data_IF_879245565596
#
_entry.id   IF_879245565596
#
_cell.length_a   1.000
_cell.length_b   1.000
_cell.length_c   1.000
_cell.angle_alpha   90.00
_cell.angle_beta   90.00
_cell.angle_gamma   90.00
#
_symmetry.space_group_name_H-M   'P 1'
#
loop_
_entity.id
_entity.type
_entity.pdbx_description
1 polymer ?
#
# COMPACT_ATOMS: atom_id res chain seq x y z
N UNK A 1 -18.64 -15.26 18.55
CA UNK A 1 -18.54 -14.36 17.81
C UNK A 1 -17.71 -13.96 17.99
N UNK A 2 -16.85 -13.39 16.49
CA UNK A 2 -15.67 -12.21 16.56
C UNK A 2 -16.32 -10.92 16.45
N UNK A 3 -15.17 -10.29 17.73
CA UNK A 3 -16.12 -8.32 17.93
C UNK A 3 -15.88 -7.88 16.11
N UNK A 4 -17.03 -7.16 15.67
CA UNK A 4 -16.63 -6.25 14.49
C UNK A 4 -15.36 -5.43 14.55
N UNK A 5 -14.46 -5.28 13.80
CA UNK A 5 -13.52 -4.64 13.63
C UNK A 5 -13.67 -3.28 12.28
N UNK A 6 -13.39 -2.75 12.63
CA UNK A 6 -13.07 -1.63 11.61
C UNK A 6 -11.86 -1.33 11.28
N UNK A 7 -10.37 -1.22 10.58
CA UNK A 7 -9.34 -0.88 10.33
C UNK A 7 -9.26 0.37 9.10
N UNK A 8 -9.19 1.51 9.77
CA UNK A 8 -9.21 2.85 9.01
C UNK A 8 -7.63 3.40 8.77
N UNK A 9 -7.36 2.83 7.55
CA UNK A 9 -6.27 3.35 6.97
C UNK A 9 -5.85 4.40 6.50
N UNK A 10 -5.24 5.83 6.86
CA UNK A 10 -4.99 6.61 6.52
C UNK A 10 -3.69 6.71 5.47
N UNK A 11 -3.88 7.41 4.48
CA UNK A 11 -2.81 7.69 3.33
C UNK A 11 -3.14 8.84 2.63
N UNK A 12 -1.70 9.50 2.17
CA UNK A 12 -1.60 10.19 1.15
C UNK A 12 -0.56 9.90 -0.21
N UNK A 13 -1.47 9.10 -1.44
CA UNK A 13 -0.55 7.98 -2.10
C UNK A 13 -0.06 9.26 -3.10
N UNK A 14 1.18 9.25 -2.83
CA UNK A 14 1.83 10.40 -3.88
C UNK A 14 2.65 9.08 -5.63
N UNK A 15 2.05 9.59 -6.44
CA UNK A 15 3.23 9.90 -7.63
C UNK A 15 4.43 9.98 -7.42
N UNK A 16 5.46 9.08 -7.57
CA UNK A 16 6.66 10.05 -7.69
C UNK A 16 7.01 11.01 -8.95
N UNK A 17 6.91 10.56 -9.97
CA UNK A 17 6.35 11.26 -10.94
C UNK A 17 5.21 10.82 -12.37
N UNK A 18 4.52 11.95 -12.74
CA UNK A 18 3.40 11.79 -13.00
C UNK A 18 3.35 12.86 -13.87
N UNK A 19 2.61 13.94 -13.94
CA UNK A 19 2.23 14.87 -14.89
C UNK A 19 3.05 16.13 -14.36
N UNK A 20 4.64 16.00 -13.36
CA UNK A 20 5.80 16.65 -12.69
C UNK A 20 6.88 16.07 -13.02
N UNK A 21 7.75 16.84 -12.96
CA UNK A 21 9.08 15.84 -12.66
C UNK A 21 9.62 15.61 -11.31
N UNK A 22 10.39 15.21 -11.04
CA UNK A 22 11.27 14.29 -9.48
C UNK A 22 11.01 15.90 -9.17
N UNK A 23 11.99 16.60 -9.61
CA UNK A 23 12.17 18.01 -8.52
C UNK A 23 10.59 18.54 -8.15
N UNK A 24 9.72 18.35 -8.50
CA UNK A 24 8.17 18.63 -7.78
C UNK A 24 8.39 18.19 -7.17
N UNK A 25 8.08 16.66 -7.09
CA UNK A 25 7.87 16.03 -5.88
C UNK A 25 8.58 16.31 -5.03
N UNK A 26 10.27 16.61 -4.89
CA UNK A 26 11.02 17.11 -3.85
C UNK A 26 10.51 18.36 -3.17
N UNK A 27 10.39 19.29 -4.17
CA UNK A 27 10.06 20.59 -3.65
C UNK A 27 8.98 21.03 -3.09
N UNK A 28 8.15 20.75 -3.79
CA UNK A 28 6.86 20.80 -3.46
C UNK A 28 5.57 19.21 -2.67
N UNK A 29 5.89 18.44 -2.98
CA UNK A 29 4.84 17.23 -2.62
C UNK A 29 5.25 16.69 -0.97
N UNK A 30 6.60 16.42 -1.13
CA UNK A 30 6.94 15.88 -0.03
C UNK A 30 7.04 16.50 0.82
N UNK A 31 7.35 18.07 1.03
CA UNK A 31 7.28 19.12 2.35
C UNK A 31 5.61 19.23 2.56
N UNK A 32 4.64 19.26 1.96
CA UNK A 32 3.59 19.59 1.92
C UNK A 32 2.77 18.19 2.74
N UNK A 33 3.13 17.01 2.18
CA UNK A 33 2.90 15.86 2.67
C UNK A 33 3.77 15.94 4.50
N UNK A 34 4.97 16.23 4.67
CA UNK A 34 5.49 16.32 5.85
C UNK A 34 5.31 17.20 6.76
N UNK A 35 4.70 18.15 6.26
CA UNK A 35 3.97 19.31 7.20
C UNK A 35 2.41 18.93 7.95
N UNK A 36 1.87 18.63 6.85
CA UNK A 36 0.31 18.42 6.89
C UNK A 36 0.48 17.05 7.93
N UNK A 37 1.14 16.07 7.95
CA UNK A 37 0.73 14.89 8.90
C UNK A 37 1.39 15.36 9.95
N UNK A 38 2.55 15.64 10.08
CA UNK A 38 3.34 16.04 11.60
C UNK A 38 2.28 17.10 12.07
N UNK A 39 1.28 18.08 11.69
CA UNK A 39 0.58 18.73 12.56
C UNK A 39 -0.38 18.22 12.85
N UNK A 40 -0.98 17.39 11.96
CA UNK A 40 -2.26 16.09 12.07
C UNK A 40 -1.70 15.00 13.83
N UNK A 41 -0.53 14.47 13.39
CA UNK A 41 -0.38 13.59 14.51
C UNK A 41 0.37 14.61 15.74
N UNK A 42 0.14 15.58 16.17
CA UNK A 42 0.72 16.76 17.32
C UNK A 42 -0.76 17.11 17.68
N UNK A 43 -1.81 17.19 16.79
CA UNK A 43 -2.93 17.37 17.30
C UNK A 43 -4.06 16.10 17.65
N UNK A 44 -3.81 14.95 17.06
CA UNK A 44 -4.56 13.61 17.52
C UNK A 44 -3.28 12.29 17.65
N UNK A 45 -2.81 12.17 18.79
CA UNK A 45 -1.95 11.23 19.31
C UNK A 45 -1.90 10.05 18.85
N UNK A 46 -3.19 9.52 18.73
CA UNK A 46 -4.07 8.25 18.41
C UNK A 46 -4.03 8.00 16.37
N UNK A 47 -3.49 9.19 16.10
CA UNK A 47 -3.56 9.06 14.27
C UNK A 47 -2.30 8.30 13.95
N UNK A 48 -2.31 7.51 12.99
CA UNK A 48 -1.47 6.46 12.31
C UNK A 48 -1.77 6.77 10.65
N UNK A 49 -0.61 7.62 10.18
CA UNK A 49 -0.68 7.90 8.94
C UNK A 49 0.52 6.80 8.10
N UNK A 50 -0.10 6.18 6.95
CA UNK A 50 1.16 5.32 6.37
C UNK A 50 1.42 6.06 5.14
N UNK A 51 2.66 5.55 4.67
CA UNK A 51 3.22 6.33 3.17
C UNK A 51 3.47 5.02 3.09
N UNK A 52 3.99 5.15 1.53
CA UNK A 52 4.40 4.23 0.82
C UNK A 52 5.18 4.62 -0.06
N UNK A 53 6.00 3.26 -0.08
CA UNK A 53 7.27 3.18 -0.91
C UNK A 53 8.57 3.56 -0.36
N UNK A 54 9.69 3.03 -0.19
CA UNK A 54 11.09 3.39 0.38
C UNK A 54 11.80 4.59 -0.85
N UNK A 55 11.68 4.33 -1.52
CA UNK A 55 12.21 5.08 -2.45
C UNK A 55 12.04 6.73 -2.01
N UNK A 56 10.49 7.05 -1.73
CA UNK A 56 10.40 8.04 -1.04
C UNK A 56 10.89 8.89 -0.06
N UNK A 57 10.68 7.61 1.05
CA UNK A 57 11.68 8.27 2.57
C UNK A 57 13.55 8.19 2.37
N UNK A 58 13.91 7.92 1.26
CA UNK A 58 15.18 7.93 0.59
C UNK A 58 15.35 9.35 0.05
N UNK A 59 14.58 10.23 -0.50
CA UNK A 59 15.03 11.20 -1.25
C UNK A 59 14.21 12.26 0.28
N UNK A 60 13.45 11.74 1.41
CA UNK A 60 13.36 12.56 2.43
C UNK A 60 14.42 12.59 3.48
N UNK A 61 15.37 11.35 3.42
CA UNK A 61 16.29 11.35 4.26
C UNK A 61 17.56 12.18 3.63
N UNK A 62 17.43 12.06 2.30
CA UNK A 62 18.55 13.00 1.41
C UNK A 62 18.22 14.58 1.61
N UNK A 63 17.43 15.06 1.32
CA UNK A 63 17.01 16.43 0.94
C UNK A 63 15.81 17.34 2.40
N UNK A 64 15.40 16.36 3.34
CA UNK A 64 14.96 16.89 4.09
C UNK A 64 15.22 16.02 5.82
N UNK A 65 16.61 15.88 5.79
CA UNK A 65 16.93 14.43 7.03
C UNK A 65 16.51 14.94 8.92
N UNK A 66 16.20 16.43 9.00
CA UNK A 66 15.64 16.35 10.14
C UNK A 66 13.86 15.90 9.86
N UNK A 67 13.23 16.09 9.27
CA UNK A 67 11.96 15.41 9.25
C UNK A 67 12.13 14.16 8.85
N UNK A 68 13.12 13.42 8.41
CA UNK A 68 13.55 12.01 8.41
C UNK A 68 13.70 11.61 9.96
N UNK A 69 14.40 12.32 10.86
CA UNK A 69 14.45 12.13 12.24
C UNK A 69 13.39 11.89 12.80
N UNK A 70 12.61 12.70 12.38
CA UNK A 70 11.15 12.88 13.18
C UNK A 70 10.17 11.54 12.94
N UNK A 71 10.19 11.03 11.40
CA UNK A 71 9.71 10.05 10.73
C UNK A 71 10.22 9.00 11.61
N UNK A 72 11.48 8.73 11.68
CA UNK A 72 11.98 7.65 12.99
C UNK A 72 10.94 7.71 14.23
N UNK A 73 10.90 8.67 14.91
CA UNK A 73 10.50 8.60 16.19
C UNK A 73 9.05 8.49 15.96
N UNK A 74 8.13 9.11 15.20
CA UNK A 74 7.01 8.86 14.85
C UNK A 74 6.37 7.29 14.62
N UNK A 75 7.18 6.88 14.18
CA UNK A 75 7.28 5.35 13.37
C UNK A 75 7.33 4.79 14.62
N UNK A 76 8.96 4.68 15.71
CA UNK A 76 8.73 4.17 17.09
C UNK A 76 7.69 3.97 17.80
N UNK A 77 6.81 5.20 18.24
CA UNK A 77 5.51 5.98 18.60
C UNK A 77 4.19 5.21 18.18
N UNK A 78 4.37 4.94 16.92
CA UNK A 78 3.00 4.28 15.78
C UNK A 78 2.42 4.97 15.40
N UNK A 79 2.80 6.45 15.30
CA UNK A 79 1.66 7.71 14.28
C UNK A 79 2.70 7.45 13.31
N UNK A 80 3.34 6.88 12.67
CA UNK A 80 4.17 6.76 11.36
C UNK A 80 4.18 5.07 11.03
N UNK A 81 3.31 4.54 10.42
CA UNK A 81 3.79 3.59 9.24
C UNK A 81 4.67 3.66 7.56
N UNK A 82 5.72 2.67 7.77
CA UNK A 82 6.35 2.24 6.28
C UNK A 82 5.04 1.69 5.64
N UNK A 83 4.42 1.89 4.76
CA UNK A 83 3.19 0.68 4.07
C UNK A 83 3.76 -0.20 3.20
N UNK A 84 3.25 -0.87 3.05
CA UNK A 84 3.78 -1.93 1.67
C UNK A 84 5.16 -2.04 1.95
N UNK A 85 5.73 -3.80 1.40
CA UNK A 85 7.11 -3.93 1.44
C UNK A 85 8.04 -3.24 0.16
N UNK A 86 7.38 -2.36 -0.71
CA UNK A 86 7.81 -2.37 -1.74
C UNK A 86 9.25 -1.30 -1.57
N UNK A 87 10.02 -0.90 -2.50
CA UNK A 87 10.83 0.01 -2.58
C UNK A 87 10.25 0.84 -3.43
N UNK A 88 9.46 0.68 -4.35
CA UNK A 88 8.62 1.69 -5.20
C UNK A 88 7.33 1.25 -5.71
N UNK A 89 6.01 1.62 -5.71
CA UNK A 89 5.02 1.45 -6.22
C UNK A 89 5.05 1.35 -7.66
N UNK A 90 4.27 0.25 -8.19
CA UNK A 90 4.61 0.35 -9.81
C UNK A 90 3.18 -0.73 -9.89
N UNK A 91 3.78 -0.63 -11.56
CA UNK A 91 3.60 -2.08 -12.41
C UNK A 91 3.97 -3.80 -11.70
N UNK A 92 3.35 -4.78 -11.65
CA UNK A 92 3.37 -6.13 -10.96
C UNK A 92 3.25 -6.83 -12.15
N UNK A 93 2.31 -6.60 -13.28
CA UNK A 93 2.59 -7.56 -14.01
C UNK A 93 3.69 -7.55 -15.73
N UNK A 94 3.92 -6.51 -15.92
CA UNK A 94 5.39 -6.64 -16.85
C UNK A 94 6.48 -6.82 -15.98
N UNK A 95 7.34 -6.07 -15.21
CA UNK A 95 8.04 -7.15 -14.15
C UNK A 95 8.65 -8.44 -13.82
N UNK A 96 9.49 -8.53 -14.03
CA UNK A 96 10.01 -10.37 -13.98
C UNK A 96 9.35 -10.72 -12.68
N UNK A 97 9.56 -11.98 -12.20
CA UNK A 97 9.45 -12.08 -10.24
C UNK A 97 10.42 -12.11 -10.07
N UNK A 98 11.77 -12.15 -11.06
CA UNK A 98 13.32 -11.48 -9.79
C UNK A 98 12.95 -10.04 -9.58
N UNK A 99 12.84 -9.30 -10.42
CA UNK A 99 12.46 -7.85 -10.21
C UNK A 99 11.22 -7.24 -9.13
N UNK A 100 10.36 -8.35 -9.23
CA UNK A 100 9.47 -8.09 -7.78
C UNK A 100 10.05 -8.65 -6.93
N UNK A 101 10.86 -9.68 -6.61
CA UNK A 101 11.47 -10.50 -5.37
C UNK A 101 12.34 -9.06 -4.87
N UNK A 102 13.22 -8.42 -5.61
CA UNK A 102 14.22 -7.63 -5.23
C UNK A 102 13.12 -6.14 -4.62
N UNK A 103 12.21 -5.66 -5.38
CA UNK A 103 11.51 -4.60 -5.34
C UNK A 103 10.65 -4.82 -3.86
N UNK A 104 10.23 -5.84 -3.20
CA UNK A 104 10.25 -6.30 -1.75
C UNK A 104 11.20 -6.29 -1.17
N UNK A 105 12.27 -7.01 -1.36
CA UNK A 105 13.52 -6.87 -0.62
C UNK A 105 14.17 -6.08 -0.56
N UNK A 106 14.70 -4.71 -1.13
CA UNK A 106 15.28 -3.47 -1.19
C UNK A 106 14.48 -2.77 -0.28
N UNK A 107 12.66 -2.67 -0.29
CA UNK A 107 12.00 -1.87 0.16
C UNK A 107 11.80 -2.50 1.97
N UNK A 108 11.71 -3.68 1.96
CA UNK A 108 11.62 -4.00 3.38
C UNK A 108 12.83 -4.22 3.94
N UNK A 109 14.25 -3.75 3.40
CA UNK A 109 15.68 -4.28 3.98
C UNK A 109 15.90 -2.29 4.57
N UNK A 110 15.59 -1.77 3.47
CA UNK A 110 15.50 -0.01 3.67
C UNK A 110 14.19 0.40 4.65
N UNK A 111 13.51 -0.03 5.53
CA UNK A 111 12.78 -0.15 6.13
C UNK A 111 13.50 -0.92 7.58
N UNK A 112 13.57 -1.74 7.37
CA UNK A 112 14.29 -2.14 8.64
C UNK A 112 15.46 -2.04 8.93
N UNK A 113 16.36 -1.13 8.05
CA UNK A 113 17.88 -0.53 8.08
C UNK A 113 17.19 0.93 9.28
N UNK A 114 16.39 1.58 8.49
CA UNK A 114 16.66 3.10 8.88
C UNK A 114 15.06 2.89 9.93
N UNK A 115 14.07 2.12 10.15
CA UNK A 115 12.92 2.58 11.06
C UNK A 115 12.95 1.17 11.99
N UNK A 116 13.68 0.23 11.66
CA UNK A 116 13.31 -1.40 12.17
C UNK A 116 12.19 -1.88 12.60
N UNK A 117 11.27 -1.51 11.27
CA UNK A 117 10.01 -2.40 11.08
C UNK A 117 9.97 -2.98 10.10
N UNK A 118 9.11 -3.86 9.58
CA UNK A 118 8.95 -4.58 7.89
C UNK A 118 7.82 -4.66 7.96
N UNK A 119 7.30 -4.16 6.32
CA UNK A 119 5.64 -4.26 5.90
C UNK A 119 5.58 -5.96 6.19
N UNK A 120 4.40 -6.21 5.94
CA UNK A 120 3.65 -7.42 5.80
C UNK A 120 2.65 -7.69 5.08
N UNK A 121 2.34 -6.15 4.18
CA UNK A 121 1.88 -6.25 3.09
C UNK A 121 2.20 -5.81 1.90
N UNK A 122 1.73 -5.97 0.51
CA UNK A 122 1.84 -5.13 -0.73
C UNK A 122 0.47 -4.30 -0.63
N UNK A 123 0.96 -3.31 -0.55
CA UNK A 123 0.11 -1.71 -0.65
C UNK A 123 0.28 -1.01 -1.98
N UNK A 124 -0.93 -1.49 -3.09
CA UNK A 124 -0.95 -0.83 -3.98
C UNK A 124 -2.32 -0.25 -4.45
N UNK A 125 -2.59 0.78 -3.76
CA UNK A 125 -3.25 1.55 -3.84
C UNK A 125 -3.96 2.24 -5.59
N UNK A 126 -3.07 2.46 -6.30
CA UNK A 126 -3.31 2.85 -7.51
C UNK A 126 -2.83 1.96 -9.05
N UNK A 127 -2.52 1.18 -8.56
CA UNK A 127 -2.04 0.07 -9.92
C UNK A 127 -3.14 -0.62 -10.80
N UNK A 128 -2.84 -0.98 -11.93
CA UNK A 128 -4.01 -1.13 -13.08
C UNK A 128 -3.90 -2.17 -13.58
N UNK A 129 -4.45 -3.38 -12.20
CA UNK A 129 -4.61 -4.93 -12.62
C UNK A 129 -3.57 -5.45 -12.40
N UNK A 130 -3.46 -6.41 -11.81
CA UNK A 130 -2.33 -8.00 -11.08
C UNK A 130 -2.63 -9.28 -11.41
N UNK A 131 -1.09 -9.63 -11.83
CA UNK A 131 -1.26 -11.29 -12.12
C UNK A 131 -1.09 -12.13 -11.39
N UNK A 132 -2.22 -13.78 -11.48
CA UNK A 132 -1.73 -14.63 -10.36
C UNK A 132 -0.62 -14.98 -9.83
N UNK A 133 0.24 -14.39 -10.01
CA UNK A 133 1.96 -14.93 -9.87
C UNK A 133 1.92 -13.90 -8.79
N UNK A 134 1.24 -13.17 -8.48
CA UNK A 134 1.87 -12.17 -7.28
C UNK A 134 1.75 -12.72 -6.00
N UNK A 135 0.32 -13.58 -5.84
CA UNK A 135 0.54 -14.10 -4.42
C UNK A 135 1.48 -14.72 -4.06
N UNK A 136 2.11 -16.16 -5.23
CA UNK A 136 3.25 -16.71 -4.81
C UNK A 136 4.52 -15.73 -4.53
N UNK A 137 4.92 -15.38 -5.39
CA UNK A 137 6.19 -13.92 -4.67
C UNK A 137 5.78 -13.75 -3.44
N UNK A 138 4.30 -12.93 -3.45
CA UNK A 138 4.26 -12.93 -1.65
C UNK A 138 4.24 -13.41 -1.03
N UNK A 139 4.01 -14.63 -1.02
CA UNK A 139 4.05 -15.45 -0.33
C UNK A 139 5.41 -16.28 0.22
N UNK A 140 6.55 -16.78 -0.75
CA UNK A 140 8.05 -16.70 -0.84
C UNK A 140 8.35 -15.08 -0.48
N UNK A 141 8.63 -14.41 0.10
CA UNK A 141 8.96 -13.39 0.31
C UNK A 141 8.55 -13.09 1.72
N UNK A 142 7.55 -13.64 1.91
CA UNK A 142 7.27 -13.83 4.02
C UNK A 142 5.80 -12.99 3.82
N UNK A 143 5.14 -12.52 2.87
CA UNK A 143 3.94 -11.41 2.96
C UNK A 143 2.64 -12.35 3.23
N UNK A 144 1.95 -11.22 4.18
CA UNK A 144 0.39 -11.72 4.36
C UNK A 144 -0.32 -11.24 3.69
N UNK A 145 -0.21 -10.23 3.17
CA UNK A 145 -1.50 -9.83 2.56
C UNK A 145 -1.24 -8.51 1.62
N UNK A 146 -2.39 -8.48 1.08
CA UNK A 146 -2.37 -7.50 -0.24
C UNK A 146 -3.67 -6.44 -0.25
N UNK A 147 -3.26 -5.23 -0.75
CA UNK A 147 -4.27 -4.17 -0.72
C UNK A 147 -3.98 -3.14 -1.54
N UNK A 148 -5.46 -3.03 -2.40
CA UNK A 148 -5.41 -2.28 -3.78
C UNK A 148 -7.04 -1.33 -3.54
N UNK A 149 -7.25 -0.81 -4.08
CA UNK A 149 -8.93 -0.11 -4.41
C UNK A 149 -9.00 -0.03 -6.02
N UNK A 150 -8.22 -0.32 -6.70
CA UNK A 150 -8.34 -0.11 -8.34
C UNK A 150 -9.41 -0.94 -8.88
N UNK A 151 -9.64 -2.15 -8.44
CA UNK A 151 -10.88 -2.94 -9.03
C UNK A 151 -12.06 -2.62 -9.20
N UNK A 152 -12.37 -1.62 -8.31
CA UNK A 152 -13.78 -0.97 -8.46
C UNK A 152 -13.58 -0.27 -9.65
N UNK A 153 -12.55 0.25 -10.69
CA UNK A 153 -12.24 0.95 -11.14
C UNK A 153 -12.59 0.42 -12.78
N UNK A 154 -13.36 -0.62 -13.03
CA UNK A 154 -13.28 -1.51 -14.00
C UNK A 154 -12.66 -3.19 -14.20
N UNK A 155 -12.61 -3.76 -13.45
CA UNK A 155 -12.51 -5.09 -13.28
C UNK A 155 -12.96 -5.80 -14.42
N UNK A 156 -12.27 -7.02 -14.85
CA UNK A 156 -12.86 -7.55 -15.99
C UNK A 156 -13.71 -8.94 -15.04
N UNK A 157 -13.48 -9.28 -13.92
CA UNK A 157 -13.75 -9.17 -13.16
C UNK A 157 -15.08 -9.12 -11.95
N UNK A 158 -15.29 -7.85 -12.02
CA UNK A 158 -15.87 -7.30 -10.63
C UNK A 158 -14.52 -7.10 -9.58
N UNK A 159 -15.10 -7.08 -8.41
CA UNK A 159 -14.24 -7.14 -7.01
C UNK A 159 -15.05 -8.67 -6.79
N UNK A 160 -14.26 -9.65 -6.46
CA UNK A 160 -14.43 -10.72 -5.84
C UNK A 160 -14.85 -11.40 -4.43
N UNK A 161 -14.44 -9.85 -3.75
CA UNK A 161 -14.29 -10.26 -2.60
C UNK A 161 -14.02 -8.55 -1.57
N UNK A 162 -13.97 -8.71 -0.38
CA UNK A 162 -13.76 -7.55 0.15
C UNK A 162 -12.80 -7.79 1.34
N UNK A 163 -12.95 -8.97 1.94
CA UNK A 163 -12.05 -9.73 2.30
C UNK A 163 -11.96 -11.28 2.48
N UNK A 164 -10.95 -11.89 2.28
CA UNK A 164 -10.50 -12.90 1.40
C UNK A 164 -9.04 -13.73 1.55
N UNK A 165 -8.93 -14.92 0.35
CA UNK A 165 -7.78 -15.38 0.17
C UNK A 165 -8.01 -15.13 -1.46
N UNK A 166 -6.47 -14.45 -1.80
CA UNK A 166 -6.18 -14.60 -2.95
C UNK A 166 -4.67 -15.98 -3.53
N UNK A 167 -5.42 -16.77 -4.06
CA UNK A 167 -4.00 -18.11 -4.32
C UNK A 167 -3.46 -17.60 -5.48
N UNK A 168 -2.23 -17.94 -5.72
CA UNK A 168 -1.38 -18.04 -6.74
C UNK A 168 -1.42 -18.91 -7.47
N UNK A 169 -0.44 -18.86 -8.52
CA UNK A 169 -0.08 -19.98 -9.62
C UNK A 169 0.55 -21.79 -8.96
N UNK A 170 0.89 -21.69 -7.67
CA UNK A 170 1.85 -22.37 -7.23
C UNK A 170 0.73 -23.14 -6.13
N UNK A 171 -0.81 -22.87 -6.06
CA UNK A 171 -1.53 -22.68 -4.89
C UNK A 171 -1.49 -22.03 -3.42
N UNK A 172 -0.25 -21.22 -3.34
CA UNK A 172 0.06 -20.25 -1.98
C UNK A 172 -1.15 -19.18 -2.00
N UNK A 173 -1.30 -19.18 -0.98
CA UNK A 173 -2.51 -18.31 -0.34
C UNK A 173 -1.72 -17.02 0.53
N UNK A 174 -2.45 -16.02 0.40
CA UNK A 174 -2.11 -14.68 0.85
C UNK A 174 -3.46 -14.04 0.69
N UNK A 175 -3.93 -13.19 2.16
CA UNK A 175 -5.22 -12.55 2.79
C UNK A 175 -5.35 -11.46 1.88
N UNK A 176 -6.29 -10.85 1.25
CA UNK A 176 -6.55 -9.66 0.40
C UNK A 176 -7.65 -8.81 0.68
N UNK A 177 -7.55 -7.39 0.68
CA UNK A 177 -8.39 -6.68 0.68
C UNK A 177 -8.86 -6.00 -0.39
N UNK A 178 -9.03 -6.25 -1.98
CA UNK A 178 -9.23 -5.88 -3.83
C UNK A 178 -9.99 -4.43 -3.66
N UNK A 179 -10.89 -4.49 -2.62
CA UNK A 179 -11.57 -3.05 -2.38
C UNK A 179 -11.69 -2.39 -0.88
N UNK A 180 -10.21 -2.05 -0.67
CA UNK A 180 -10.69 -0.90 0.57
C UNK A 180 -10.64 -0.09 1.15
N UNK A 181 -11.88 0.24 -0.43
CA UNK A 181 -12.71 1.98 -0.41
C UNK A 181 -11.38 2.48 -0.98
N UNK A 182 -11.64 4.02 -2.16
CA UNK A 182 -10.85 4.84 -2.07
C UNK A 182 -10.24 5.29 -1.22
N UNK A 183 -8.41 5.49 -1.21
CA UNK A 183 -7.52 6.35 -0.63
C UNK A 183 -7.79 7.81 -0.35
N UNK A 184 -8.86 8.18 -1.27
CA UNK A 184 -9.70 9.67 -1.48
C UNK A 184 -10.89 9.52 -0.42
N UNK A 185 -11.56 8.74 0.28
CA UNK A 185 -12.63 8.44 0.92
C UNK A 185 -12.33 9.53 2.24
N UNK A 186 -13.54 10.27 2.81
CA UNK A 186 -13.32 10.66 3.96
C UNK A 186 -14.63 10.21 5.23
N UNK A 187 -14.45 10.69 5.72
CA UNK A 187 -15.12 10.18 7.03
C UNK A 187 -15.54 11.40 7.86
N UNK A 188 -16.60 11.31 8.54
CA UNK A 188 -17.77 12.33 8.98
C UNK A 188 -18.45 11.50 10.41
N UNK A 189 -18.18 12.13 11.14
CA UNK A 189 -18.65 11.50 12.79
C UNK A 189 -18.18 10.05 13.31
N UNK A 190 -19.07 8.80 13.81
CA UNK A 190 -18.90 7.86 14.15
C UNK A 190 -18.71 6.89 13.35
N UNK A 191 -17.50 5.89 12.50
CA UNK A 191 -17.53 5.25 11.94
C UNK A 191 -18.48 3.84 11.61
N UNK A 192 -19.07 3.82 12.73
CA UNK A 192 -19.64 2.45 13.10
C UNK A 192 -21.05 3.24 12.72
N UNK A 193 -21.40 4.56 12.17
CA UNK A 193 -22.56 4.57 11.89
C UNK A 193 -22.39 4.95 9.99
N UNK A 194 -21.26 4.61 9.76
CA UNK A 194 -20.69 4.96 8.51
C UNK A 194 -21.46 3.60 7.23
N UNK A 195 -22.17 3.49 6.84
CA UNK A 195 -22.96 2.85 6.29
C UNK A 195 -21.39 1.90 5.08
N UNK A 196 -20.67 2.86 4.52
CA UNK A 196 -19.81 1.46 3.82
C UNK A 196 -18.72 0.84 4.59
N UNK A 197 -19.00 1.39 5.75
CA UNK A 197 -18.02 0.47 6.61
C UNK A 197 -19.09 -0.74 7.52
N UNK A 198 -20.57 -0.57 8.13
CA UNK A 198 -20.92 -1.41 8.01
C UNK A 198 -21.43 -2.21 7.25
N UNK A 199 -21.82 -2.18 6.00
CA UNK A 199 -22.02 -3.01 4.94
C UNK A 199 -20.91 -4.46 4.37
N UNK A 200 -19.74 -3.63 4.25
CA UNK A 200 -18.29 -4.12 4.26
C UNK A 200 -18.08 -5.41 5.43
N UNK A 201 -18.19 -4.79 7.21
CA UNK A 201 -18.23 -5.68 8.21
C UNK A 201 -19.22 -6.20 8.10
N UNK A 202 -20.44 -6.39 7.62
CA UNK A 202 -21.35 -7.37 7.76
C UNK A 202 -21.38 -8.38 6.42
N UNK A 203 -20.91 -8.27 5.54
CA UNK A 203 -20.23 -8.79 3.99
C UNK A 203 -19.18 -10.04 4.39
N UNK A 204 -18.50 -9.16 4.81
CA UNK A 204 -16.97 -10.22 5.38
C UNK A 204 -17.76 -11.03 6.59
N UNK A 205 -18.52 -10.49 7.19
CA UNK A 205 -19.66 -11.54 8.25
C UNK A 205 -19.99 -12.89 7.73
N UNK A 206 -21.07 -12.62 6.74
CA UNK A 206 -21.92 -13.15 6.07
C UNK A 206 -21.09 -14.42 5.55
N UNK A 207 -20.01 -14.05 4.32
CA UNK A 207 -19.25 -14.55 3.15
C UNK A 207 -18.06 -15.56 4.11
N UNK A 208 -17.74 -14.87 5.01
CA UNK A 208 -16.12 -15.80 4.99
C UNK A 208 -16.19 -15.62 7.10
N UNK A 209 -17.24 -15.64 7.70
CA UNK A 209 -17.30 -15.45 8.73
C UNK A 209 -16.64 -14.38 10.40
N UNK A 210 -15.55 -13.59 9.29
CA UNK A 210 -14.98 -11.91 9.92
C UNK A 210 -15.80 -11.36 9.60
N UNK A 211 -16.18 -10.56 10.86
CA UNK A 211 -16.48 -9.20 10.74
C UNK A 211 -15.30 -8.39 10.62
N UNK A 212 -14.78 -8.28 9.86
CA UNK A 212 -13.44 -7.20 9.92
C UNK A 212 -13.49 -6.57 8.16
N UNK A 213 -13.32 -5.06 8.34
CA UNK A 213 -13.12 -4.60 6.85
C UNK A 213 -12.15 -3.11 6.77
N UNK A 214 -11.16 -3.24 5.98
CA UNK A 214 -10.80 -2.09 5.99
C UNK A 214 -10.85 -1.35 4.91
N UNK A 215 -10.56 -0.08 5.24
CA UNK A 215 -11.38 1.48 4.68
C UNK A 215 -10.12 2.60 4.57
N UNK A 216 -9.92 2.45 2.98
CA UNK A 216 -8.06 3.58 3.11
C UNK A 216 -9.28 4.88 3.07
N UNK A 217 -8.85 5.88 3.70
CA UNK A 217 -9.27 6.90 3.76
C UNK A 217 -8.20 8.23 3.45
N UNK A 218 -8.28 9.33 2.99
CA UNK A 218 -7.21 10.30 2.58
C UNK A 218 -7.26 11.34 1.36
N UNK A 219 -6.02 11.31 0.91
CA UNK A 219 -5.67 11.99 -0.15
C UNK A 219 -4.81 11.14 -1.53
N UNK A 220 -4.79 11.58 -2.99
CA UNK A 220 -3.70 11.30 -3.37
C UNK A 220 -3.35 11.69 -4.79
N UNK A 221 -2.55 11.42 -4.90
CA UNK A 221 -1.50 11.45 -6.23
C UNK A 221 -0.19 12.55 -6.06
N UNK A 222 -0.98 13.41 -5.61
CA UNK A 222 0.06 14.65 -5.18
C UNK A 222 0.54 14.35 -3.78
N UNK A 223 0.43 13.66 -3.28
CA UNK A 223 0.42 13.37 -1.73
C UNK A 223 -0.31 14.20 -0.13
N UNK A 224 0.46 14.89 0.66
CA UNK A 224 -0.86 15.35 0.95
C UNK A 224 -1.21 15.29 2.36
N UNK A 225 -2.18 15.30 2.77
CA UNK A 225 -2.76 14.56 4.05
C UNK A 225 -4.11 14.29 4.08
N UNK A 226 -4.66 13.29 5.00
CA UNK A 226 -6.64 13.27 5.23
C UNK A 226 -6.80 14.74 5.85
N UNK A 227 -8.18 14.87 5.46
CA UNK A 227 -8.73 15.73 5.88
C UNK A 227 -9.06 15.30 7.28
N UNK A 228 -9.15 16.96 8.29
CA UNK A 228 -8.81 16.65 9.54
C UNK A 228 -9.89 15.82 10.21
N UNK A 229 -11.35 16.59 9.60
CA UNK A 229 -12.20 15.72 9.58
C UNK A 229 -12.38 14.33 10.15
N UNK A 230 -11.46 13.95 9.07
CA UNK A 230 -11.40 12.50 8.92
C UNK A 230 -10.70 12.13 9.84
N UNK A 231 -9.97 12.19 10.55
CA UNK A 231 -8.32 12.58 10.91
C UNK A 231 -9.61 12.08 12.79
N UNK A 232 -9.80 13.37 12.71
CA UNK A 232 -10.74 13.19 14.02
C UNK A 232 -11.97 12.12 13.98
N UNK A 233 -12.40 12.00 13.37
CA UNK A 233 -13.45 11.02 13.09
C UNK A 233 -13.41 9.64 13.69
N UNK A 234 -12.20 9.11 12.73
CA UNK A 234 -11.58 8.06 13.46
C UNK A 234 -10.62 7.75 14.63
N UNK A 235 -10.42 8.69 14.79
CA UNK A 235 -9.55 8.89 16.26
C UNK A 235 -10.74 8.62 17.47
N UNK A 236 -11.78 9.68 17.61
CA UNK A 236 -12.90 9.60 18.36
C UNK A 236 -13.96 8.46 18.40
N UNK A 237 -14.17 7.92 16.93
CA UNK A 237 -14.44 6.19 17.12
C UNK A 237 -13.40 5.41 17.49
N UNK A 238 -11.98 5.54 17.28
CA UNK A 238 -11.54 4.41 18.16
C UNK A 238 -11.30 4.70 20.17
N UNK A 239 -11.70 6.21 20.72
CA UNK A 239 -11.44 6.40 22.02
C UNK A 239 -12.75 5.60 22.44
N UNK A 240 -13.96 4.89 21.70
CA UNK A 240 -14.85 4.35 22.14
C UNK A 240 -15.04 3.08 22.13
N UNK A 241 -13.81 2.74 21.83
CA UNK A 241 -13.11 1.16 21.98
C UNK A 241 -13.52 0.43 23.40
N UNK A 242 -13.87 -0.86 23.36
CA UNK A 242 -14.28 -1.16 24.48
C UNK A 242 -15.77 -0.84 25.27
N UNK A 243 -16.33 0.19 24.83
CA UNK A 243 -17.56 0.76 25.36
C UNK A 243 -19.06 0.10 24.23
N UNK A 244 -18.43 -0.16 23.34
CA UNK A 244 -19.16 -0.68 22.27
C UNK A 244 -18.96 -2.40 21.56
N UNK A 245 -19.74 -2.88 21.24
CA UNK A 245 -19.38 -4.27 20.30
C UNK A 245 -18.76 -4.39 18.79
N UNK A 246 -18.19 -2.85 18.84
CA UNK A 246 -17.61 -2.34 17.33
C UNK A 246 -16.24 -1.57 17.54
N UNK A 247 -15.01 -2.40 17.40
CA UNK A 247 -14.18 -1.58 17.30
C UNK A 247 -13.96 -0.84 16.21
N UNK A 248 -13.04 0.35 16.27
CA UNK A 248 -12.38 1.22 15.15
C UNK A 248 -11.11 1.19 15.63
N UNK A 249 -10.21 1.17 14.27
CA UNK A 249 -8.65 1.06 14.72
C UNK A 249 -7.86 1.95 13.80
N UNK A 250 -7.38 3.16 14.13
CA UNK A 250 -6.59 4.06 13.35
C UNK A 250 -5.29 3.15 13.04
N UNK A 251 -5.20 2.43 11.55
CA UNK A 251 -4.69 1.48 11.56
C UNK A 251 -3.05 1.30 10.62
N UNK A 252 -2.08 0.34 11.32
CA UNK A 252 -1.27 0.14 9.72
C UNK A 252 -1.84 -0.60 9.11
N UNK A 253 -1.28 -0.39 7.66
CA UNK A 253 -1.78 -1.09 6.44
C UNK A 253 -1.87 -2.85 6.44
N UNK A 254 -1.47 -3.54 7.34
CA UNK A 254 -0.79 -4.64 7.16
C UNK A 254 -1.66 -5.01 8.58
N UNK A 255 -2.42 -4.07 9.23
CA UNK A 255 -2.58 -4.55 10.60
C UNK A 255 -4.05 -5.95 10.57
N UNK A 256 -4.88 -5.75 9.69
CA UNK A 256 -5.78 -6.37 9.63
C UNK A 256 -5.15 -7.71 9.41
N UNK A 257 -4.23 -8.17 8.46
CA UNK A 257 -3.34 -9.29 8.13
C UNK A 257 -2.46 -9.73 8.92
N UNK A 258 -2.23 -9.15 10.12
CA UNK A 258 -1.31 -9.32 10.90
C UNK A 258 -2.59 -9.84 12.37
N UNK A 259 -3.70 -9.17 12.46
CA UNK A 259 -4.60 -9.81 13.33
C UNK A 259 -5.06 -11.20 12.89
N UNK A 260 -5.65 -11.16 11.23
CA UNK A 260 -6.40 -12.37 10.92
C UNK A 260 -5.04 -13.50 11.51
N UNK A 261 -4.05 -13.34 10.59
CA UNK A 261 -3.24 -14.12 10.38
C UNK A 261 -2.80 -15.43 12.36
N UNK A 262 -2.86 -14.31 13.52
CA UNK A 262 -3.09 -14.85 14.10
C UNK A 262 -3.90 -15.56 15.04
N UNK A 263 -5.49 -15.83 14.07
CA UNK A 263 -6.33 -16.42 14.84
C UNK A 263 -6.05 -17.78 14.06
N UNK A 264 -6.83 -19.01 14.87
CA UNK A 264 -7.20 -20.11 15.07
C UNK A 264 -7.63 -20.07 13.08
N UNK A 265 -6.57 -21.41 12.49
CA UNK A 265 -7.41 -21.63 11.75
C UNK A 265 -8.73 -22.00 11.36
N UNK A 266 -9.59 -22.79 12.00
CA UNK A 266 -10.98 -23.04 12.49
C UNK A 266 -11.53 -21.55 12.28
N UNK A 267 -11.04 -20.25 12.60
CA UNK A 267 -11.78 -19.18 11.72
C UNK A 267 -11.38 -18.24 10.55
N UNK A 268 -10.76 -18.60 9.87
CA UNK A 268 -10.22 -18.15 8.54
C UNK A 268 -10.88 -19.57 7.57
N UNK A 269 -11.33 -20.74 8.00
CA UNK A 269 -11.23 -21.59 6.93
C UNK A 269 -12.86 -21.36 6.22
N UNK A 270 -12.90 -20.12 6.16
CA UNK A 270 -14.70 -19.64 5.66
C UNK A 270 -14.22 -18.80 5.14
N UNK A 271 -13.06 -17.96 4.75
CA UNK A 271 -13.08 -17.12 4.06
C UNK A 271 -13.17 -17.25 2.30
N UNK A 272 -13.15 -16.51 1.65
CA UNK A 272 -13.54 -16.56 0.43
C UNK A 272 -12.42 -16.85 -0.39
N UNK A 273 -12.06 -17.39 -1.52
CA UNK A 273 -11.01 -17.64 -2.02
C UNK A 273 -11.49 -17.14 -3.51
N UNK A 274 -10.04 -16.73 -4.18
CA UNK A 274 -10.12 -16.13 -5.51
C UNK A 274 -9.26 -16.97 -6.08
N UNK A 275 -8.96 -17.29 -6.79
CA UNK A 275 -8.01 -18.33 -7.68
C UNK A 275 -7.80 -18.02 -9.15
N UNK A 276 -7.65 -16.78 -9.48
CA UNK A 276 -7.28 -15.79 -11.18
C UNK A 276 -6.61 -14.98 -10.60
N UNK A 277 -6.80 -14.38 -11.65
CA UNK A 277 -6.52 -12.90 -11.69
C UNK A 277 -7.26 -11.87 -11.07
N UNK A 278 -6.45 -10.54 -10.95
CA UNK A 278 -7.49 -9.47 -11.13
C UNK A 278 -7.19 -8.33 -11.57
N UNK A 279 -7.94 -9.01 -13.03
CA UNK A 279 -7.44 -7.87 -14.45
C UNK A 279 -8.44 -6.69 -13.70
N UNK A 280 -7.59 -5.48 -14.80
CA UNK A 280 -8.73 -4.32 -15.17
C UNK A 280 -8.75 -4.08 -16.64
N UNK A 281 -10.02 -3.82 -17.15
CA UNK A 281 -10.17 -3.20 -18.40
C UNK A 281 -10.42 -2.34 -19.16
N UNK A 282 -10.34 -1.28 -18.01
CA UNK A 282 -10.72 -0.15 -18.09
C UNK A 282 -9.37 0.80 -17.96
N UNK A 283 -9.69 2.16 -17.44
CA UNK A 283 -9.01 3.30 -16.46
C UNK A 283 -7.26 2.57 -16.23
N UNK A 284 -6.66 3.11 -17.47
CA UNK A 284 -4.78 2.64 -17.37
C UNK A 284 -4.89 1.53 -17.68
N UNK A 285 -5.24 0.56 -18.04
CA UNK A 285 -5.41 -0.76 -18.26
C UNK A 285 -4.53 -0.70 -19.94
N UNK A 286 -4.84 -0.02 -20.72
CA UNK A 286 -3.89 0.76 -22.08
C UNK A 286 -2.58 1.28 -21.69
N UNK A 287 -2.19 1.45 -20.50
CA UNK A 287 -0.70 1.94 -20.22
C UNK A 287 -0.01 0.38 -19.98
N UNK A 288 -0.07 -0.76 -20.53
CA UNK A 288 0.71 -1.73 -20.14
C UNK A 288 1.20 -1.60 -21.59
N UNK A 289 0.91 -1.57 -22.49
CA UNK A 289 1.19 -1.12 -24.26
C UNK A 289 1.83 0.51 -24.28
N UNK A 290 1.81 1.48 -23.69
CA UNK A 290 2.46 2.68 -23.75
C UNK A 290 3.91 2.35 -23.58
N UNK A 291 4.68 3.21 -24.47
CA UNK A 291 5.77 3.37 -24.38
C UNK A 291 6.78 1.98 -24.70
N UNK A 292 6.36 1.18 -25.07
CA UNK A 292 7.13 -0.21 -25.96
C UNK A 292 8.59 -0.38 -25.83
N UNK A 293 8.88 1.10 -26.63
CA UNK A 293 9.86 0.66 -26.74
C UNK A 293 11.07 0.77 -25.31
N UNK A 294 10.82 1.69 -24.30
CA UNK A 294 11.31 1.75 -22.82
C UNK A 294 11.19 0.38 -22.26
N UNK A 295 10.09 -0.62 -22.40
CA UNK A 295 10.00 -1.74 -21.47
C UNK A 295 10.57 -3.12 -22.13
N UNK A 296 10.74 -2.59 -23.57
CA UNK A 296 11.73 -3.21 -24.79
C UNK A 296 13.02 -3.26 -23.49
N UNK A 297 13.47 -2.15 -23.41
CA UNK A 297 14.55 -1.80 -23.26
C UNK A 297 15.25 -2.17 -22.02
N UNK A 298 13.96 -2.13 -21.04
CA UNK A 298 14.10 -2.50 -19.83
C UNK A 298 14.13 -4.40 -19.74
N UNK A 299 13.88 -5.29 -20.39
CA UNK A 299 13.47 -6.45 -20.51
C UNK A 299 15.02 -6.50 -20.99
N UNK A 300 15.58 -5.90 -22.08
CA UNK A 300 17.10 -5.88 -22.51
C UNK A 300 17.98 -5.97 -21.30
N UNK A 301 17.67 -5.20 -20.53
CA UNK A 301 18.29 -4.82 -19.09
C UNK A 301 18.66 -5.85 -17.76
N UNK A 302 17.40 -6.47 -17.54
CA UNK A 302 17.43 -7.63 -16.82
C UNK A 302 17.78 -8.80 -17.90
N UNK A 303 17.91 -8.82 -18.84
CA UNK A 303 18.61 -10.00 -19.39
C UNK A 303 19.72 -10.13 -19.82
N UNK A 304 20.72 -9.19 -19.80
CA UNK A 304 21.95 -8.38 -19.89
C UNK A 304 22.80 -8.52 -18.56
N UNK A 305 21.92 -8.43 -17.71
CA UNK A 305 22.62 -8.13 -16.27
C UNK A 305 22.23 -8.77 -15.00
N UNK A 306 22.66 -10.32 -15.05
CA UNK A 306 22.46 -11.36 -14.30
C UNK A 306 22.82 -10.52 -12.80
N UNK A 307 23.85 -9.49 -12.65
CA UNK A 307 24.27 -9.71 -11.19
C UNK A 307 24.25 -8.29 -10.65
N UNK A 308 23.76 -7.14 -12.06
CA UNK A 308 22.95 -6.06 -11.45
C UNK A 308 21.94 -5.80 -11.95
N UNK A 309 20.75 -5.99 -11.10
CA UNK A 309 19.49 -6.24 -10.92
C UNK A 309 18.94 -4.55 -11.01
N UNK A 310 17.82 -4.35 -11.60
CA UNK A 310 17.66 -3.57 -11.72
C UNK A 310 16.10 -3.47 -11.55
N UNK A 311 15.46 -2.68 -10.24
CA UNK A 311 14.13 -2.24 -9.99
C UNK A 311 13.25 -2.03 -11.44
N UNK A 312 12.51 -3.04 -11.89
CA UNK A 312 11.78 -2.20 -13.28
C UNK A 312 10.16 -2.08 -12.75
N UNK A 313 9.82 -0.88 -12.70
CA UNK A 313 9.16 -0.38 -12.37
C UNK A 313 8.42 0.53 -13.73
N UNK A 314 6.92 0.17 -14.60
CA UNK A 314 6.44 0.19 -15.70
C UNK A 314 5.14 0.72 -15.74
N UNK A 315 5.04 1.83 -14.93
CA UNK A 315 3.95 2.55 -15.26
C UNK A 315 3.48 3.16 -16.11
N UNK A 316 2.37 3.83 -17.14
CA UNK A 316 2.66 4.53 -17.71
C UNK A 316 3.49 5.57 -18.01
N UNK A 317 4.01 6.00 -16.85
CA UNK A 317 4.60 7.71 -16.13
C UNK A 317 6.05 6.83 -15.79
N UNK A 318 6.34 5.90 -15.25
CA UNK A 318 7.57 5.72 -14.50
C UNK A 318 8.20 5.60 -14.87
N UNK A 319 8.97 5.55 -17.14
CA UNK A 319 9.94 5.97 -17.33
C UNK A 319 11.01 6.61 -16.72
N UNK A 320 11.01 8.18 -16.35
CA UNK A 320 11.54 9.14 -15.94
C UNK A 320 12.09 8.82 -13.81
N UNK A 321 11.15 7.96 -13.36
CA UNK A 321 12.01 7.24 -11.94
C UNK A 321 13.02 6.58 -12.17
N UNK A 322 13.22 5.46 -13.60
CA UNK A 322 14.15 4.45 -13.57
C UNK A 322 15.39 4.80 -13.89
N UNK A 323 15.33 6.18 -15.03
CA UNK A 323 16.69 6.26 -15.38
C UNK A 323 17.23 7.35 -14.09
N UNK A 324 16.51 7.83 -13.24
CA UNK A 324 17.04 8.38 -12.12
C UNK A 324 17.75 7.92 -11.11
N UNK A 325 16.72 6.55 -10.89
CA UNK A 325 17.01 5.65 -9.58
C UNK A 325 18.75 5.14 -10.21
N UNK A 326 18.61 4.81 -11.56
CA UNK A 326 19.92 4.15 -12.03
C UNK A 326 21.00 5.05 -12.09
N UNK A 327 20.83 6.99 -12.38
CA UNK A 327 22.23 7.67 -12.34
C UNK A 327 22.88 7.28 -11.00
N UNK A 328 21.70 7.46 -9.68
CA UNK A 328 21.77 7.41 -8.70
C UNK A 328 22.91 6.39 -7.56
N UNK A 329 22.06 5.07 -8.17
CA UNK A 329 22.94 4.14 -8.13
C UNK A 329 24.21 3.36 -8.63
N UNK A 330 24.40 4.16 -9.96
CA UNK A 330 25.67 3.39 -10.57
C UNK A 330 26.78 4.46 -10.70
N UNK A 331 26.52 6.20 -10.00
CA UNK A 331 27.36 7.13 -10.24
C UNK A 331 27.88 7.53 -9.52
N UNK A 332 27.44 6.94 -8.02
CA UNK A 332 27.91 7.52 -6.94
C UNK A 332 29.34 6.39 -6.00
N UNK A 333 29.43 5.41 -7.14
CA UNK A 333 30.68 4.78 -6.65
C UNK A 333 31.89 5.05 -7.40
N UNK A 334 31.68 5.89 -8.47
CA UNK A 334 33.08 6.44 -9.53
C UNK A 334 33.50 7.74 -8.43
N UNK A 335 34.12 7.86 -7.72
CA UNK A 335 34.71 9.32 -6.83
C UNK A 335 35.33 8.31 -5.47
#
# INVERSE_FOLDING_TARGET
>A
MQKKKAYAVSTAHLDTVWRWDLRKTIEEYLPDTLRKNFDLIERYPDYCFNFEGAFRYQLIEEYYPLAFAEIQNLVKRGNWYPAGACYENGDVNIPSPEALFRNILLGNRYFQEKFGVQSKDIFLPDCFGFGQALPSVMKYAGLLGFTTQKLSWGSAYGVPFTLGYWQGVDGSRVLACPNARSYRSKFSGDLRGEVSVIDDVAKNAFEGGLPYAQHLYGTGDVGGAPTEESVQSVCASAAENGRKDFDVISAQSDQIFKDIDALPDSDKDRLPVWNNELLMTSHGAGGYTARAMGKRLTEKSEEKDKTAYRLVQIGPNTICCFFIILERLFFRNTN
#
